data_IF_496222078506
#
_entry.id   IF_496222078506
#
_cell.length_a   1.000
_cell.length_b   1.000
_cell.length_c   1.000
_cell.angle_alpha   90.00
_cell.angle_beta   90.00
_cell.angle_gamma   90.00
#
_symmetry.space_group_name_H-M   'P 1'
#
loop_
_entity.id
_entity.type
_entity.pdbx_description
1 polymer ?
#
# COMPACT_ATOMS: atom_id res chain seq x y z
N UNK A 1 -63.12 -46.27 4.96
CA UNK A 1 -62.56 -45.47 5.81
C UNK A 1 -61.13 -45.93 7.04
N UNK A 2 -59.86 -45.87 6.38
CA UNK A 2 -59.37 -47.20 7.43
C UNK A 2 -58.21 -46.13 7.86
N UNK A 3 -58.76 -45.47 9.65
CA UNK A 3 -57.86 -44.17 10.30
C UNK A 3 -56.61 -45.65 10.70
N UNK A 4 -55.54 -44.97 10.30
CA UNK A 4 -54.03 -45.55 10.91
C UNK A 4 -53.67 -44.67 12.30
N UNK A 5 -54.05 -44.64 13.06
CA UNK A 5 -52.98 -44.84 14.43
C UNK A 5 -51.93 -45.39 13.98
N UNK A 6 -50.76 -44.26 13.68
CA UNK A 6 -49.68 -44.22 14.48
C UNK A 6 -49.50 -43.86 15.37
N UNK A 7 -49.01 -45.24 16.44
CA UNK A 7 -48.28 -45.16 17.64
C UNK A 7 -46.84 -44.83 17.24
N UNK A 8 -46.99 -43.33 18.43
CA UNK A 8 -45.70 -42.70 18.18
C UNK A 8 -44.95 -43.36 19.34
N UNK A 9 -44.57 -45.16 19.07
CA UNK A 9 -43.37 -45.66 20.18
C UNK A 9 -42.17 -45.19 19.52
N UNK A 10 -41.67 -44.19 20.58
CA UNK A 10 -40.11 -44.14 20.58
C UNK A 10 -39.15 -45.33 21.10
N UNK A 11 -38.39 -44.94 19.90
CA UNK A 11 -37.37 -46.06 20.28
C UNK A 11 -36.62 -46.09 21.51
N UNK A 12 -36.32 -47.57 22.02
CA UNK A 12 -36.38 -47.80 23.38
C UNK A 12 -34.98 -47.31 23.43
N UNK A 13 -34.92 -46.25 24.20
CA UNK A 13 -33.32 -45.46 24.75
C UNK A 13 -33.11 -43.96 23.71
N UNK A 14 -34.27 -43.57 23.88
CA UNK A 14 -34.40 -42.02 24.08
C UNK A 14 -34.37 -41.28 25.05
N UNK A 15 -33.46 -40.74 25.25
CA UNK A 15 -33.76 -39.36 26.73
C UNK A 15 -34.14 -38.48 25.93
N UNK A 16 -34.82 -37.52 27.04
CA UNK A 16 -35.16 -36.31 26.72
C UNK A 16 -33.85 -35.75 26.83
N UNK A 17 -33.65 -34.50 25.88
CA UNK A 17 -32.61 -33.65 25.91
C UNK A 17 -32.61 -32.69 27.13
N UNK A 18 -31.47 -31.71 27.60
CA UNK A 18 -31.21 -31.38 28.85
C UNK A 18 -31.88 -29.85 28.12
N UNK A 19 -32.24 -28.95 29.04
CA UNK A 19 -33.64 -27.61 28.55
C UNK A 19 -32.44 -26.97 28.30
N UNK A 20 -30.81 -26.80 28.11
CA UNK A 20 -29.97 -26.15 28.16
C UNK A 20 -29.25 -26.82 26.64
N UNK A 21 -29.65 -27.67 26.00
CA UNK A 21 -28.67 -28.62 25.08
C UNK A 21 -28.57 -27.49 23.67
N UNK A 22 -29.63 -26.73 23.53
CA UNK A 22 -29.63 -26.15 22.03
C UNK A 22 -29.44 -24.93 22.23
N UNK A 23 -28.96 -24.34 23.64
CA UNK A 23 -28.22 -22.88 24.00
C UNK A 23 -26.78 -23.20 24.12
N UNK A 24 -26.95 -24.34 24.76
CA UNK A 24 -24.95 -24.62 24.48
C UNK A 24 -24.36 -25.11 23.17
N UNK A 25 -25.46 -25.71 22.34
CA UNK A 25 -24.97 -25.57 21.18
C UNK A 25 -24.97 -24.42 19.84
N UNK A 26 -26.12 -23.27 20.58
CA UNK A 26 -26.02 -22.04 19.51
C UNK A 26 -24.67 -21.50 20.25
N UNK A 27 -24.29 -21.28 21.57
CA UNK A 27 -23.14 -20.33 22.26
C UNK A 27 -21.94 -20.73 21.35
N UNK A 28 -21.57 -22.54 21.32
CA UNK A 28 -20.67 -23.27 20.69
C UNK A 28 -20.70 -22.38 19.14
N UNK A 29 -21.81 -22.22 18.15
CA UNK A 29 -21.72 -22.21 17.33
C UNK A 29 -21.15 -20.52 16.90
N UNK A 30 -22.05 -19.58 17.69
CA UNK A 30 -21.64 -18.48 17.29
C UNK A 30 -19.95 -17.87 18.31
N UNK A 31 -19.58 -19.01 18.89
CA UNK A 31 -17.57 -18.61 19.48
C UNK A 31 -17.20 -18.74 18.12
N UNK A 32 -17.55 -19.84 17.55
CA UNK A 32 -16.23 -20.62 16.48
C UNK A 32 -17.13 -19.35 14.99
N UNK A 33 -18.44 -19.19 14.99
CA UNK A 33 -18.76 -17.83 13.92
C UNK A 33 -18.54 -16.69 13.99
N UNK A 34 -17.89 -16.54 15.06
CA UNK A 34 -17.23 -14.99 15.23
C UNK A 34 -15.79 -14.76 15.29
N UNK A 35 -15.21 -15.91 15.50
CA UNK A 35 -13.47 -15.79 15.51
C UNK A 35 -13.40 -15.95 14.01
N UNK A 36 -13.83 -16.50 13.28
CA UNK A 36 -13.46 -16.67 11.82
C UNK A 36 -13.87 -15.10 11.20
N UNK A 37 -14.97 -14.71 11.90
CA UNK A 37 -15.17 -12.92 10.88
C UNK A 37 -14.42 -11.87 11.72
N UNK A 38 -13.65 -12.00 12.96
CA UNK A 38 -12.65 -10.69 13.19
C UNK A 38 -11.42 -11.48 12.23
N UNK A 39 -10.66 -12.55 12.20
CA UNK A 39 -9.83 -12.70 11.56
C UNK A 39 -9.89 -12.74 10.28
N UNK A 40 -10.99 -12.07 9.21
CA UNK A 40 -10.97 -11.82 8.21
C UNK A 40 -11.49 -10.67 8.23
N UNK A 41 -12.03 -9.86 9.09
CA UNK A 41 -11.58 -8.62 9.14
C UNK A 41 -10.23 -7.76 9.16
N UNK A 42 -9.31 -8.40 10.31
CA UNK A 42 -8.08 -8.00 10.91
C UNK A 42 -6.97 -8.40 9.31
N UNK A 43 -7.47 -9.42 9.06
CA UNK A 43 -6.50 -9.26 7.64
C UNK A 43 -6.92 -8.66 6.27
N UNK A 44 -7.76 -7.66 6.34
CA UNK A 44 -7.95 -7.07 5.15
C UNK A 44 -7.27 -5.53 5.46
N UNK A 45 -7.39 -5.04 7.38
CA UNK A 45 -6.80 -3.72 7.65
C UNK A 45 -5.50 -3.91 7.44
N UNK A 46 -4.74 -5.23 7.84
CA UNK A 46 -3.30 -5.14 7.46
C UNK A 46 -2.66 -5.50 6.06
N UNK A 47 -3.03 -5.61 4.82
CA UNK A 47 -3.18 -5.44 3.17
C UNK A 47 -2.79 -3.91 2.89
N UNK A 48 -3.75 -3.23 3.80
CA UNK A 48 -3.71 -2.37 3.35
C UNK A 48 -2.86 -0.60 3.84
N UNK A 49 -2.49 -1.46 5.22
CA UNK A 49 -1.57 -0.53 6.00
C UNK A 49 0.03 -0.51 5.53
N UNK A 50 0.51 -2.10 4.95
CA UNK A 50 1.42 -2.45 4.83
C UNK A 50 1.57 -1.82 3.30
N UNK A 51 0.86 -1.68 2.53
CA UNK A 51 1.03 -1.05 1.49
C UNK A 51 1.44 0.12 0.99
N UNK A 52 0.56 1.32 1.82
CA UNK A 52 -0.02 2.59 2.18
C UNK A 52 1.57 3.03 3.01
N UNK A 53 1.95 2.40 4.06
CA UNK A 53 3.10 2.84 5.19
C UNK A 53 4.53 2.57 4.41
N UNK A 54 4.54 1.73 3.41
CA UNK A 54 6.04 1.35 3.59
C UNK A 54 6.60 1.98 2.13
N UNK A 55 5.77 2.72 0.79
CA UNK A 55 6.16 3.09 0.14
C UNK A 55 6.34 4.94 0.85
N UNK A 56 6.13 4.90 1.44
CA UNK A 56 6.25 6.53 2.24
C UNK A 56 7.28 6.39 3.18
N UNK A 57 7.90 5.21 3.52
CA UNK A 57 8.84 5.40 4.52
C UNK A 57 9.84 5.30 3.55
N UNK A 58 10.08 4.49 2.30
CA UNK A 58 10.56 4.05 1.45
C UNK A 58 11.19 5.35 0.57
N UNK A 59 10.34 6.62 0.11
CA UNK A 59 10.49 7.77 -0.30
C UNK A 59 11.10 8.73 0.93
N UNK A 60 10.96 8.70 2.05
CA UNK A 60 11.61 9.96 2.62
C UNK A 60 12.97 9.30 3.37
N UNK A 61 13.61 8.02 2.87
CA UNK A 61 14.60 7.76 3.50
C UNK A 61 15.74 8.08 2.52
N UNK A 62 15.48 8.66 1.12
CA UNK A 62 16.36 9.17 0.37
C UNK A 62 16.61 10.60 0.12
N UNK A 63 16.17 11.41 1.34
CA UNK A 63 16.52 12.74 1.30
C UNK A 63 18.00 12.70 2.42
N UNK A 64 19.02 11.59 2.45
CA UNK A 64 20.00 11.72 2.73
C UNK A 64 20.75 12.73 1.93
N UNK A 65 21.15 13.92 1.78
CA UNK A 65 21.88 15.06 1.76
C UNK A 65 21.65 15.38 0.56
N UNK A 66 20.22 16.27 0.39
CA UNK A 66 20.28 17.11 -1.18
C UNK A 66 21.35 18.22 -0.43
N UNK A 67 22.46 18.20 -1.52
CA UNK A 67 23.18 19.49 -1.83
C UNK A 67 22.65 20.75 -2.48
N UNK A 68 22.57 21.82 -1.37
CA UNK A 68 21.37 22.92 -1.97
C UNK A 68 23.52 23.97 -2.58
N UNK A 69 22.61 24.18 -3.99
CA UNK A 69 24.15 25.22 -4.63
C UNK A 69 22.95 26.03 -5.21
N UNK A 70 23.76 27.76 -5.29
CA UNK A 70 23.00 28.65 -5.85
C UNK A 70 21.31 28.59 -5.30
N UNK A 71 20.55 28.21 -4.40
CA UNK A 71 19.11 28.17 -3.75
C UNK A 71 18.95 27.16 -4.09
N UNK A 72 19.09 26.20 -4.84
CA UNK A 72 18.28 24.85 -5.49
C UNK A 72 18.78 23.33 -5.28
N UNK A 73 17.99 22.89 -4.39
CA UNK A 73 18.47 21.32 -4.57
C UNK A 73 18.17 20.22 -5.31
N UNK A 74 19.28 19.07 -5.61
CA UNK A 74 19.22 18.09 -6.47
C UNK A 74 18.15 17.30 -7.19
N UNK A 75 16.70 17.56 -6.10
CA UNK A 75 15.58 17.03 -6.18
C UNK A 75 14.77 18.25 -7.25
N UNK A 76 14.94 19.12 -7.03
CA UNK A 76 14.24 20.43 -8.23
C UNK A 76 15.32 20.58 -9.63
N UNK A 77 16.86 20.31 -9.37
CA UNK A 77 17.04 20.13 -10.54
C UNK A 77 17.09 19.38 -11.34
N UNK A 78 16.47 18.24 -11.08
CA UNK A 78 15.84 16.89 -11.76
C UNK A 78 14.55 16.67 -12.12
N UNK A 79 13.76 17.35 -11.19
CA UNK A 79 12.25 18.03 -11.75
C UNK A 79 12.38 18.62 -12.76
N UNK A 80 13.15 19.89 -12.98
CA UNK A 80 13.04 20.88 -13.88
C UNK A 80 14.44 20.37 -14.91
N UNK A 81 14.92 19.24 -15.25
CA UNK A 81 16.11 19.10 -15.89
C UNK A 81 15.58 18.87 -17.42
N UNK A 82 14.46 17.92 -17.92
CA UNK A 82 13.83 17.75 -19.11
C UNK A 82 13.06 19.45 -19.97
N UNK A 83 13.18 20.18 -18.84
CA UNK A 83 12.90 21.60 -19.57
C UNK A 83 13.90 22.17 -19.70
N UNK A 84 14.67 22.23 -19.05
CA UNK A 84 16.06 22.83 -19.24
C UNK A 84 16.73 22.31 -20.25
N UNK A 85 16.98 21.28 -20.70
CA UNK A 85 17.70 20.68 -21.57
C UNK A 85 16.44 20.77 -22.97
N UNK A 86 15.68 20.94 -23.20
CA UNK A 86 14.37 21.74 -23.98
C UNK A 86 14.72 22.99 -23.88
N UNK A 87 15.26 23.89 -23.54
CA UNK A 87 15.39 25.36 -23.05
C UNK A 87 13.97 26.17 -22.76
N UNK A 88 13.16 25.37 -22.24
CA UNK A 88 12.06 25.71 -21.30
C UNK A 88 12.18 26.74 -20.34
N UNK A 89 13.11 27.14 -19.66
CA UNK A 89 13.06 27.42 -18.09
C UNK A 89 13.51 28.86 -18.11
N UNK A 90 12.69 29.35 -17.50
CA UNK A 90 13.07 31.33 -17.18
C UNK A 90 14.41 31.18 -16.58
N UNK A 91 15.33 32.28 -17.70
CA UNK A 91 16.35 32.77 -17.23
C UNK A 91 16.89 32.62 -15.72
N UNK A 92 16.47 33.09 -14.65
CA UNK A 92 17.09 33.03 -13.50
C UNK A 92 16.98 31.82 -13.16
N UNK A 93 16.15 30.73 -12.87
CA UNK A 93 15.81 29.47 -12.85
C UNK A 93 17.16 28.70 -13.80
N UNK A 94 17.20 29.09 -14.74
CA UNK A 94 18.70 28.78 -15.56
C UNK A 94 19.68 28.80 -15.15
N UNK A 95 20.01 29.96 -14.95
CA UNK A 95 21.46 30.11 -13.85
C UNK A 95 21.64 29.53 -12.54
N UNK A 96 20.49 29.43 -11.62
CA UNK A 96 20.85 28.60 -10.39
C UNK A 96 20.86 26.82 -11.23
N UNK A 97 20.29 26.44 -11.94
CA UNK A 97 20.88 25.14 -12.53
C UNK A 97 21.86 24.70 -12.90
N UNK A 98 22.75 25.62 -13.92
CA UNK A 98 23.84 25.92 -14.64
C UNK A 98 24.94 25.70 -13.41
N UNK A 99 25.12 26.83 -12.34
CA UNK A 99 25.88 26.66 -10.95
C UNK A 99 25.42 25.55 -10.37
N UNK A 100 24.44 24.86 -10.34
CA UNK A 100 24.19 23.73 -9.22
C UNK A 100 24.87 22.47 -10.06
N UNK A 101 24.61 22.40 -11.32
CA UNK A 101 25.17 21.24 -12.01
C UNK A 101 26.92 21.45 -12.22
N UNK A 102 27.14 22.50 -12.51
CA UNK A 102 28.92 22.72 -12.18
C UNK A 102 29.42 22.46 -11.01
N UNK A 103 28.57 22.64 -9.88
CA UNK A 103 29.40 22.44 -7.98
C UNK A 103 28.60 20.65 -7.91
N UNK A 104 27.70 20.04 -8.09
CA UNK A 104 27.06 19.27 -7.55
C UNK A 104 27.76 18.13 -7.95
N UNK A 105 28.35 16.94 -7.28
CA UNK A 105 29.45 15.81 -8.27
C UNK A 105 27.98 14.68 -8.77
N UNK A 106 27.02 15.11 -8.10
CA UNK A 106 26.00 14.15 -8.98
C UNK A 106 25.29 14.34 -9.91
N UNK A 107 24.45 15.92 -10.29
CA UNK A 107 24.24 16.29 -11.38
C UNK A 107 24.54 16.45 -12.37
N UNK A 108 25.72 16.64 -12.20
CA UNK A 108 26.71 17.02 -13.62
C UNK A 108 26.45 15.63 -14.33
N UNK A 109 27.13 14.21 -14.14
CA UNK A 109 26.96 13.12 -14.86
C UNK A 109 25.50 12.65 -15.27
N UNK A 110 24.82 13.20 -14.12
CA UNK A 110 22.85 13.40 -14.77
C UNK A 110 22.65 13.88 -16.10
N UNK A 111 23.08 15.11 -15.96
CA UNK A 111 22.47 15.98 -17.22
C UNK A 111 23.33 15.73 -18.14
N UNK A 112 24.66 15.44 -18.35
CA UNK A 112 25.52 14.75 -19.79
C UNK A 112 24.52 13.63 -20.50
N UNK A 113 24.03 12.74 -19.62
CA UNK A 113 23.34 11.77 -20.06
C UNK A 113 21.96 12.05 -20.71
N UNK A 114 21.36 13.22 -20.33
CA UNK A 114 20.01 13.50 -20.88
C UNK A 114 20.54 14.45 -21.79
N UNK A 115 21.31 14.87 -22.03
CA UNK A 115 21.74 15.59 -23.32
C UNK A 115 22.25 14.71 -24.24
N UNK A 116 23.01 13.69 -23.80
CA UNK A 116 23.38 12.40 -25.17
C UNK A 116 22.19 11.54 -25.56
N UNK A 117 21.24 11.53 -24.69
CA UNK A 117 20.28 10.92 -25.14
C UNK A 117 19.39 11.46 -25.81
N UNK A 118 18.78 12.89 -25.91
CA UNK A 118 18.28 14.02 -26.69
C UNK A 118 19.30 14.34 -27.97
N UNK A 119 20.74 14.45 -28.14
CA UNK A 119 21.31 14.48 -28.88
C UNK A 119 21.71 12.90 -30.13
N UNK A 120 21.28 12.23 -29.17
CA UNK A 120 21.57 10.80 -30.12
C UNK A 120 19.83 10.22 -30.52
N UNK A 121 19.01 10.53 -29.98
CA UNK A 121 17.55 10.25 -30.86
C UNK A 121 17.26 10.69 -32.54
N UNK A 122 18.02 10.61 -33.45
CA UNK A 122 18.78 11.58 -34.41
C UNK A 122 18.87 10.85 -35.43
#
# INVERSE_FOLDING_TARGET
MISAAHSDAHPAGWEPAPADAVARLGHQLRRKSSRRAFLRTATAVASVGAAGGGLWLLWSRDSSRECDYGGIVCSEVVKRGSDYVAGKVPEPTRSQIAEHVAKCPRCGPLFKRMEDEMSGAG
#
